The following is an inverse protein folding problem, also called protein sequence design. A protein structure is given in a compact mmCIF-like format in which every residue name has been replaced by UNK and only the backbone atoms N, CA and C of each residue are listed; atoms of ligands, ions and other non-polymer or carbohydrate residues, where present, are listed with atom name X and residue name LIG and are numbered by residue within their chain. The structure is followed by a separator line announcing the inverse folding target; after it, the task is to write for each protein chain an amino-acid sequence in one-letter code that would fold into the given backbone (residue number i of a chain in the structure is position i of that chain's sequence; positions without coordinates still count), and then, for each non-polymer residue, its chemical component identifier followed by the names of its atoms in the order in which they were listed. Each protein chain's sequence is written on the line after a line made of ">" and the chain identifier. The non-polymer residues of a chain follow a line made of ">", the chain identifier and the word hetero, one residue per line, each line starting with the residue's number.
data_IF_746568493472
#
_entry.id   IF_746568493472
#
_cell.length_a   1.000
_cell.length_b   1.000
_cell.length_c   1.000
_cell.angle_alpha   90.00
_cell.angle_beta   90.00
_cell.angle_gamma   90.00
#
_symmetry.space_group_name_H-M   'P 1'
#
loop_
_entity.id
_entity.type
_entity.pdbx_description
1 polymer ?
#
# COMPACT_ATOMS: atom_id res chain seq x y z
N UNK A 1 -11.64 7.03 3.04
CA UNK A 1 -11.63 6.27 4.06
C UNK A 1 -9.90 5.84 3.82
N UNK A 2 -9.39 5.31 4.76
CA UNK A 2 -7.56 4.73 4.44
C UNK A 2 -7.76 2.93 4.98
N UNK A 3 -7.17 2.22 3.98
CA UNK A 3 -7.26 1.11 3.80
C UNK A 3 -5.80 0.35 4.15
N UNK A 4 -5.19 -0.43 4.69
CA UNK A 4 -4.30 -1.01 5.25
C UNK A 4 -4.29 -2.43 5.27
N UNK A 5 -2.88 -3.13 5.49
CA UNK A 5 -3.12 -4.65 6.36
C UNK A 5 -2.30 -5.04 7.36
N UNK A 6 -3.01 -5.49 8.29
CA UNK A 6 -2.36 -5.54 9.62
C UNK A 6 -1.74 -6.99 10.27
N UNK A 7 -0.72 -7.40 11.25
CA UNK A 7 -0.61 -8.47 11.83
C UNK A 7 -1.52 -8.13 12.79
N UNK A 8 -2.73 -8.80 13.43
CA UNK A 8 -3.22 -9.18 14.86
C UNK A 8 -2.37 -9.76 16.10
N UNK A 9 -2.69 -9.32 17.66
CA UNK A 9 -1.83 -10.32 18.07
C UNK A 9 -1.97 -11.53 18.17
N UNK A 10 -3.13 -12.02 17.57
CA UNK A 10 -3.10 -13.59 17.10
C UNK A 10 -2.27 -13.99 15.88
N UNK A 11 -1.64 -13.45 15.53
CA UNK A 11 -1.15 -13.68 14.62
C UNK A 11 -1.44 -13.67 12.64
N UNK A 12 -2.81 -13.49 12.80
CA UNK A 12 -3.71 -12.81 11.95
C UNK A 12 -3.29 -12.00 11.19
N UNK A 13 -3.36 -11.94 9.29
CA UNK A 13 -3.21 -10.96 8.72
C UNK A 13 -4.63 -10.81 8.32
N UNK A 14 -4.98 -9.47 8.66
CA UNK A 14 -6.28 -8.59 8.20
C UNK A 14 -6.05 -7.36 7.34
N UNK A 15 -7.19 -7.16 6.67
CA UNK A 15 -7.66 -5.78 5.67
C UNK A 15 -8.03 -5.26 7.26
N UNK A 16 -7.92 -3.69 7.54
CA UNK A 16 -8.48 -3.13 8.44
C UNK A 16 -8.45 -1.54 7.94
N UNK A 17 -9.06 -0.71 8.65
CA UNK A 17 -9.16 0.59 8.68
C UNK A 17 -8.01 0.80 9.93
N UNK A 18 -7.53 1.81 10.26
CA UNK A 18 -6.73 2.84 10.93
C UNK A 18 -7.44 3.23 12.15
N UNK A 19 -7.20 3.08 13.02
CA UNK A 19 -8.12 3.96 14.21
C UNK A 19 -7.01 4.80 14.55
N UNK A 20 -5.65 3.84 15.32
CA UNK A 20 -4.69 5.17 15.67
C UNK A 20 -3.55 4.49 14.71
N UNK A 21 -2.30 4.59 15.83
CA UNK A 21 -1.25 3.71 15.58
C UNK A 21 -0.71 2.55 15.99
N UNK A 22 -1.81 1.47 17.20
CA UNK A 22 -2.02 0.64 17.49
C UNK A 22 -3.38 -0.12 17.77
N UNK A 23 -4.26 1.05 17.06
CA UNK A 23 -5.58 -0.06 16.42
C UNK A 23 -6.22 0.01 15.49
N UNK A 24 -6.76 -0.98 14.91
CA UNK A 24 -7.54 -0.26 13.64
C UNK A 24 -8.75 -1.64 13.78
N UNK A 25 -9.84 -1.19 12.77
CA UNK A 25 -11.21 -2.34 12.70
C UNK A 25 -10.50 -2.89 11.41
N UNK A 26 -11.22 -4.29 11.91
CA UNK A 26 -10.67 -5.44 10.25
C UNK A 26 -12.31 -4.73 9.09
N UNK A 27 -11.91 -5.17 8.49
CA UNK A 27 -12.94 -5.13 6.83
C UNK A 27 -14.23 -6.36 7.22
N UNK A 28 -14.83 -6.54 6.96
CA UNK A 28 -15.82 -7.37 7.13
C UNK A 28 -16.12 -8.67 6.60
N UNK A 29 -15.44 -7.86 4.95
CA UNK A 29 -15.66 -8.86 4.17
C UNK A 29 -14.11 -9.57 3.88
N UNK A 30 -12.88 -8.77 4.82
CA UNK A 30 -11.71 -9.41 4.35
C UNK A 30 -11.61 -8.97 2.74
N UNK A 31 -11.82 -8.51 1.50
CA UNK A 31 -11.25 -8.40 0.62
C UNK A 31 -11.11 -7.13 0.18
N UNK A 32 -10.03 -6.53 -0.35
CA UNK A 32 -9.77 -4.62 -0.09
C UNK A 32 -10.64 -4.61 -1.73
N UNK A 33 -11.11 -5.21 -2.25
CA UNK A 33 -11.54 -4.86 -3.65
C UNK A 33 -13.25 -5.34 -3.45
N UNK A 34 -13.48 -6.09 -2.31
CA UNK A 34 -15.49 -6.09 -2.10
C UNK A 34 -15.62 -4.91 -1.46
N UNK A 35 -16.88 -4.96 -0.65
CA UNK A 35 -17.54 -4.53 0.31
C UNK A 35 -16.66 -3.55 1.44
N UNK A 36 -15.95 -2.65 1.79
CA UNK A 36 -15.52 -2.08 2.86
C UNK A 36 -16.11 -1.93 3.75
N UNK A 37 -16.75 -2.61 4.38
CA UNK A 37 -17.09 -2.00 5.58
C UNK A 37 -16.25 -2.54 6.54
N UNK A 38 -16.06 -1.42 7.72
CA UNK A 38 -15.32 -2.00 8.62
C UNK A 38 -16.66 -2.41 10.02
N UNK A 39 -16.19 -3.61 10.44
CA UNK A 39 -15.96 -4.15 12.00
C UNK A 39 -16.20 -2.91 13.01
N UNK A 40 -17.75 -2.89 13.43
CA UNK A 40 -17.17 -1.73 14.80
C UNK A 40 -16.14 -2.05 16.07
N UNK A 41 -15.69 -3.39 15.77
CA UNK A 41 -14.64 -3.63 17.17
C UNK A 41 -13.70 -3.20 16.56
N UNK A 42 -13.24 -2.81 17.47
CA UNK A 42 -11.06 -2.54 17.61
C UNK A 42 -10.50 -3.48 17.93
N UNK A 43 -9.56 -3.75 17.05
CA UNK A 43 -8.50 -4.78 17.05
C UNK A 43 -6.99 -4.21 17.67
N UNK A 44 -6.28 -4.81 18.45
CA UNK A 44 -4.67 -4.38 19.01
C UNK A 44 -4.25 -4.86 17.23
N UNK A 45 -3.31 -4.23 17.12
CA UNK A 45 -2.58 -4.20 15.83
C UNK A 45 -0.81 -4.60 16.88
N UNK A 46 -0.35 -5.54 16.08
CA UNK A 46 0.70 -6.12 16.45
C UNK A 46 1.91 -5.34 15.51
N UNK A 47 1.53 -5.66 14.31
CA UNK A 47 2.36 -5.04 13.01
C UNK A 47 2.09 -4.52 11.78
N UNK A 48 2.04 -3.35 11.17
CA UNK A 48 1.69 -2.80 10.42
C UNK A 48 2.52 -3.46 9.03
N UNK A 49 1.73 -3.92 7.90
CA UNK A 49 2.50 -4.30 6.74
C UNK A 49 2.18 -3.65 5.22
N UNK A 50 2.75 -3.96 4.44
CA UNK A 50 2.06 -3.10 3.12
C UNK A 50 0.80 -3.38 2.62
N UNK A 51 0.44 -2.11 2.40
CA UNK A 51 -1.57 -1.77 2.38
C UNK A 51 -2.26 -3.41 1.39
N UNK A 52 -1.01 -3.35 0.53
CA UNK A 52 -1.77 -4.55 -0.89
C UNK A 52 -0.65 -5.30 -0.73
N UNK A 53 -0.87 -6.69 -1.84
CA UNK A 53 -0.05 -7.72 -2.23
C UNK A 53 -0.20 -7.46 -3.92
N UNK A 54 0.08 -6.73 -4.62
CA UNK A 54 0.33 -6.23 -6.03
C UNK A 54 0.66 -7.24 -7.14
N UNK A 55 0.00 -8.05 -7.98
CA UNK A 55 0.75 -9.21 -8.72
C UNK A 55 1.39 -8.50 -10.00
N UNK A 56 1.67 -7.07 -10.29
CA UNK A 56 2.95 -6.48 -10.71
C UNK A 56 2.84 -4.91 -10.38
N UNK A 57 3.99 -4.20 -10.19
CA UNK A 57 4.24 -2.87 -10.16
C UNK A 57 4.80 -2.04 -11.32
N UNK A 58 3.73 -1.24 -11.93
CA UNK A 58 3.97 0.09 -13.12
C UNK A 58 4.18 1.10 -12.30
N UNK A 59 5.28 1.80 -12.64
CA UNK A 59 5.75 3.20 -12.78
C UNK A 59 5.65 3.74 -13.65
N UNK A 60 5.73 5.16 -13.87
CA UNK A 60 5.76 6.23 -14.73
C UNK A 60 7.21 7.04 -14.49
N UNK A 61 7.96 6.61 -15.73
CA UNK A 61 9.46 7.43 -15.15
C UNK A 61 8.93 8.79 -16.09
N UNK A 62 9.91 9.57 -15.32
CA UNK A 62 9.98 11.16 -15.63
C UNK A 62 8.91 12.35 -15.32
N UNK A 63 8.03 11.42 -14.81
CA UNK A 63 6.62 11.95 -14.49
C UNK A 63 6.64 13.50 -13.76
N UNK A 64 8.03 14.31 -13.88
CA UNK A 64 8.26 15.53 -13.17
C UNK A 64 8.53 16.27 -14.19
N UNK A 65 8.65 17.75 -14.27
CA UNK A 65 9.77 18.46 -15.16
C UNK A 65 10.98 18.67 -14.50
N UNK A 66 11.18 19.18 -13.61
CA UNK A 66 11.84 19.54 -12.56
C UNK A 66 12.99 17.99 -12.49
N UNK A 67 12.40 16.79 -12.77
CA UNK A 67 13.40 15.57 -12.48
C UNK A 67 13.82 15.49 -13.85
N UNK A 68 13.14 15.76 -15.22
CA UNK A 68 13.70 15.64 -16.66
C UNK A 68 14.74 16.65 -16.61
N UNK A 69 14.47 18.15 -16.11
CA UNK A 69 15.99 18.66 -16.11
C UNK A 69 17.00 18.72 -15.48
N UNK A 70 16.92 17.53 -13.79
CA UNK A 70 18.22 17.41 -13.32
C UNK A 70 18.64 16.31 -13.66
N UNK A 71 17.86 15.59 -14.54
CA UNK A 71 18.81 14.65 -15.44
C UNK A 71 19.01 14.90 -16.75
N UNK A 72 19.15 16.16 -17.00
CA UNK A 72 19.17 16.71 -18.76
C UNK A 72 18.27 15.59 -19.39
N UNK A 73 17.61 15.09 -19.18
CA UNK A 73 16.60 14.17 -19.75
C UNK A 73 15.39 15.07 -20.89
N UNK A 74 15.36 14.84 -21.91
CA UNK A 74 14.65 15.29 -23.16
C UNK A 74 13.24 15.05 -22.57
N UNK A 75 11.86 15.96 -22.29
CA UNK A 75 10.66 15.51 -21.65
C UNK A 75 10.43 14.68 -23.20
N UNK A 76 9.50 13.62 -22.61
CA UNK A 76 9.03 12.44 -23.51
C UNK A 76 7.80 13.06 -23.85
N UNK A 77 7.76 12.06 -25.44
CA UNK A 77 6.39 12.60 -26.00
C UNK A 77 5.79 12.14 -25.55
N UNK A 78 5.55 10.77 -25.32
CA UNK A 78 4.75 9.40 -24.40
C UNK A 78 5.15 9.08 -23.26
N UNK A 79 4.72 8.75 -22.24
CA UNK A 79 4.53 8.28 -20.72
C UNK A 79 5.72 6.93 -20.83
N UNK A 80 6.77 7.23 -20.21
CA UNK A 80 7.55 6.13 -20.43
C UNK A 80 6.92 4.77 -19.25
N UNK A 81 6.89 4.28 -19.24
CA UNK A 81 6.68 2.97 -18.21
C UNK A 81 7.86 2.11 -18.07
N UNK A 82 7.76 1.24 -17.00
CA UNK A 82 9.04 0.63 -15.68
C UNK A 82 7.94 -0.49 -15.04
N UNK A 83 8.42 -1.26 -14.67
CA UNK A 83 8.07 -2.08 -13.93
C UNK A 83 8.62 -2.55 -13.08
N UNK A 84 8.19 -3.20 -11.64
CA UNK A 84 8.74 -3.87 -10.10
C UNK A 84 8.65 -4.38 -9.89
N UNK A 85 9.11 -6.15 -9.85
CA UNK A 85 8.48 -7.30 -9.66
C UNK A 85 8.44 -6.82 -7.88
N UNK A 86 6.46 -7.84 -7.53
CA UNK A 86 6.46 -7.98 -6.53
C UNK A 86 6.63 -7.99 -5.03
N UNK A 87 8.18 -8.83 -5.68
CA UNK A 87 9.19 -9.05 -4.65
C UNK A 87 9.80 -8.09 -4.01
N UNK A 88 9.55 -6.65 -4.90
CA UNK A 88 10.58 -5.43 -4.16
C UNK A 88 9.20 -5.12 -2.81
N UNK A 89 7.91 -5.30 -2.53
CA UNK A 89 7.55 -4.74 -1.70
C UNK A 89 8.12 -4.82 -0.66
N UNK A 90 7.94 -3.95 0.75
CA UNK A 90 7.79 -4.23 2.06
C UNK A 90 7.10 -3.08 2.61
N UNK A 91 6.73 -3.49 3.85
CA UNK A 91 6.00 -2.67 5.06
C UNK A 91 6.97 -1.26 5.64
N UNK A 92 5.56 -0.52 6.19
CA UNK A 92 6.18 0.43 6.74
C UNK A 92 7.30 0.14 7.79
N UNK A 93 8.77 1.05 7.68
CA UNK A 93 9.93 0.77 8.53
C UNK A 93 10.70 -0.47 8.21
N UNK A 94 9.93 -1.81 7.41
CA UNK A 94 11.16 -2.29 7.28
C UNK A 94 12.00 -2.14 6.12
N UNK A 95 13.30 -2.67 5.72
CA UNK A 95 14.86 -2.80 5.07
C UNK A 95 14.82 -3.61 3.96
#
# INVERSE_FOLDING_TARGET
>A
MQLTRCRDRAGQIRWVVPVDAKHARPLLAQDPYGDLEAAADVIDVDAWLAPLQPACIFGVGLNYRAHAAETGATLPEHPVLFMKPPSTVIGPGET
#
